data_IF_076730360052
#
_entry.id   IF_076730360052
#
_cell.length_a   1.000
_cell.length_b   1.000
_cell.length_c   1.000
_cell.angle_alpha   90.00
_cell.angle_beta   90.00
_cell.angle_gamma   90.00
#
_symmetry.space_group_name_H-M   'P 1'
#
loop_
_entity.id
_entity.type
_entity.pdbx_description
1 polymer ?
#
# COMPACT_ATOMS: atom_id res chain seq x y z
N UNK A 1 6.43 10.37 12.78
CA UNK A 1 6.45 11.26 14.19
C UNK A 1 7.16 10.37 15.19
N UNK A 2 8.06 10.34 16.09
CA UNK A 2 7.77 9.83 17.51
C UNK A 2 6.47 9.74 18.32
N UNK A 3 6.05 9.40 18.86
CA UNK A 3 4.94 8.91 19.87
C UNK A 3 5.04 8.50 21.19
N UNK A 4 5.03 9.01 21.66
CA UNK A 4 4.59 7.89 23.25
C UNK A 4 3.54 8.75 24.36
N UNK A 5 2.81 7.42 24.72
CA UNK A 5 1.49 7.36 24.83
C UNK A 5 0.20 8.13 24.38
N UNK A 6 0.22 8.05 23.17
CA UNK A 6 -0.43 8.83 22.43
C UNK A 6 -0.40 10.26 22.09
N UNK A 7 0.54 10.49 22.57
CA UNK A 7 1.40 12.36 22.34
C UNK A 7 2.27 12.13 21.34
N UNK A 8 2.58 13.34 20.15
CA UNK A 8 3.77 13.42 19.74
C UNK A 8 4.80 14.20 20.86
N UNK A 9 5.96 13.26 20.58
CA UNK A 9 7.04 13.82 21.45
C UNK A 9 8.57 14.32 20.37
N UNK A 10 8.30 14.18 19.41
CA UNK A 10 9.01 14.52 18.69
C UNK A 10 8.71 14.19 16.59
N UNK A 11 9.71 14.58 16.10
CA UNK A 11 10.22 14.21 14.82
C UNK A 11 11.21 13.48 14.42
N UNK A 12 10.64 12.43 13.92
CA UNK A 12 11.81 11.10 13.44
C UNK A 12 11.90 10.85 11.68
N UNK A 13 12.65 10.86 11.43
CA UNK A 13 13.30 11.02 10.17
C UNK A 13 12.64 9.60 9.55
N UNK A 14 12.43 9.94 8.37
CA UNK A 14 11.18 9.11 7.30
C UNK A 14 12.26 7.74 6.69
N UNK A 15 12.61 6.37 7.29
CA UNK A 15 13.37 5.46 7.53
C UNK A 15 13.10 5.03 5.73
N UNK A 16 14.11 4.86 5.16
CA UNK A 16 14.61 4.33 3.34
C UNK A 16 14.14 3.03 3.61
N UNK A 17 13.34 2.80 2.36
CA UNK A 17 12.94 1.47 2.26
C UNK A 17 14.47 0.80 1.80
N UNK A 18 14.46 -0.76 2.30
CA UNK A 18 15.76 -1.30 2.41
C UNK A 18 15.18 -1.88 0.83
N UNK A 19 16.21 -2.85 0.25
CA UNK A 19 16.58 -3.08 -0.89
C UNK A 19 15.14 -3.87 -1.66
N UNK A 20 14.95 -4.74 -0.69
CA UNK A 20 13.44 -5.27 -0.95
C UNK A 20 12.28 -4.89 -1.03
N UNK A 21 12.28 -3.13 -0.48
CA UNK A 21 11.08 -2.55 -0.90
C UNK A 21 10.39 -2.60 0.54
N UNK A 22 10.75 -2.94 1.60
CA UNK A 22 10.47 -3.19 2.62
C UNK A 22 11.07 -1.81 3.68
N UNK A 23 10.36 -1.12 4.47
CA UNK A 23 10.20 0.13 5.45
C UNK A 23 9.86 -0.52 6.58
N UNK A 24 11.39 -0.08 7.04
CA UNK A 24 11.19 -0.79 8.76
C UNK A 24 11.08 0.53 9.72
N UNK A 25 9.80 0.91 10.11
CA UNK A 25 9.47 1.79 10.98
C UNK A 25 10.03 1.38 12.34
N UNK A 26 10.38 2.19 12.77
CA UNK A 26 10.78 2.25 14.65
C UNK A 26 9.66 2.54 15.69
N UNK A 27 9.64 1.39 16.17
CA UNK A 27 8.11 1.47 17.20
C UNK A 27 7.36 2.36 17.60
N UNK A 28 8.48 3.44 18.18
CA UNK A 28 7.58 4.64 18.34
C UNK A 28 6.97 5.97 17.54
N UNK A 29 7.29 5.29 16.52
CA UNK A 29 6.51 5.96 15.37
C UNK A 29 5.17 5.25 14.35
N UNK A 30 5.18 4.41 14.88
CA UNK A 30 3.61 3.71 14.85
C UNK A 30 2.15 3.64 15.35
N UNK A 31 1.37 4.03 14.48
CA UNK A 31 0.19 4.43 15.55
C UNK A 31 -0.42 2.96 15.16
N UNK A 32 -1.37 2.36 16.01
CA UNK A 32 -2.43 1.45 15.86
C UNK A 32 -3.70 2.00 16.11
N UNK A 33 -4.94 1.45 15.10
CA UNK A 33 -5.98 2.12 15.07
C UNK A 33 -6.30 1.03 16.72
N UNK A 34 -7.64 1.27 16.90
CA UNK A 34 -8.26 0.71 18.27
C UNK A 34 -9.54 -0.21 17.39
N UNK A 35 -9.88 -1.20 18.36
CA UNK A 35 -11.29 -2.05 18.11
C UNK A 35 -12.24 -1.30 17.13
N UNK A 36 -12.15 0.09 17.10
CA UNK A 36 -13.10 0.80 16.54
C UNK A 36 -12.54 1.49 15.41
N UNK A 37 -11.68 1.40 15.36
CA UNK A 37 -10.74 1.83 13.83
C UNK A 37 -10.30 3.25 14.10
N UNK A 38 -10.16 3.67 15.15
CA UNK A 38 -9.79 4.90 16.08
C UNK A 38 -8.83 5.16 16.23
N UNK A 39 -7.55 5.96 15.80
CA UNK A 39 -6.27 6.64 16.78
C UNK A 39 -7.02 7.92 16.63
N UNK A 40 -6.19 8.36 18.16
CA UNK A 40 -5.86 9.31 19.05
C UNK A 40 -4.62 10.25 18.82
N UNK A 41 -4.68 11.28 18.41
CA UNK A 41 -2.92 11.71 18.49
C UNK A 41 -2.67 13.65 19.01
N UNK A 42 -2.49 13.56 20.57
CA UNK A 42 -2.61 14.69 21.06
C UNK A 42 -1.03 15.33 21.17
N UNK A 43 -1.26 16.59 21.31
CA UNK A 43 -0.14 17.67 21.44
C UNK A 43 0.44 18.17 19.89
N UNK A 44 -0.41 18.16 18.81
CA UNK A 44 -0.78 19.15 17.22
C UNK A 44 -0.54 20.31 17.62
N UNK A 45 0.23 20.93 16.86
CA UNK A 45 -0.34 22.25 16.62
C UNK A 45 -0.70 22.75 15.33
N UNK A 46 -1.20 23.58 15.41
CA UNK A 46 -2.23 24.06 13.91
C UNK A 46 -1.36 23.91 12.79
N UNK A 47 -1.00 22.98 12.02
CA UNK A 47 -0.09 22.97 10.32
C UNK A 47 -1.16 22.06 9.88
N UNK A 48 -0.63 21.76 8.53
CA UNK A 48 -1.05 20.80 7.60
C UNK A 48 -0.18 19.10 7.77
N UNK A 49 -0.60 18.49 8.65
CA UNK A 49 -0.04 17.11 8.44
C UNK A 49 -0.26 16.31 7.28
N UNK A 50 0.37 14.96 7.17
CA UNK A 50 0.20 14.06 6.24
C UNK A 50 0.10 12.39 7.39
N UNK A 51 -0.83 10.98 6.91
CA UNK A 51 -1.27 10.32 7.49
C UNK A 51 -0.65 9.39 6.37
N UNK A 52 -0.12 8.93 7.08
CA UNK A 52 0.74 7.44 5.85
C UNK A 52 0.33 6.13 6.51
N UNK A 53 -0.52 4.91 5.75
CA UNK A 53 -0.81 4.00 6.27
C UNK A 53 0.56 3.05 5.89
N UNK A 54 1.23 2.70 6.66
CA UNK A 54 2.33 1.11 6.90
C UNK A 54 1.98 0.00 6.70
N UNK A 55 0.53 -0.45 7.41
CA UNK A 55 0.34 -1.43 7.23
C UNK A 55 -1.50 -1.62 7.00
N UNK A 56 -2.14 -2.25 5.88
CA UNK A 56 -3.50 -2.33 5.82
C UNK A 56 -4.31 -3.82 6.46
N UNK A 57 -4.93 -3.81 7.16
CA UNK A 57 -5.73 -4.86 7.70
C UNK A 57 -6.34 -5.69 6.86
N UNK A 58 -6.17 -7.03 7.07
CA UNK A 58 -5.88 -8.13 6.41
C UNK A 58 -7.69 -8.35 5.45
N UNK A 59 -7.09 -8.62 4.27
CA UNK A 59 -8.23 -8.40 2.81
C UNK A 59 -8.64 -7.33 2.84
N UNK A 60 -7.50 -6.23 3.12
CA UNK A 60 -7.66 -4.33 2.51
C UNK A 60 -6.23 -4.31 2.20
N UNK A 61 -6.40 -3.63 0.82
CA UNK A 61 -5.48 -2.81 -0.24
C UNK A 61 -5.42 -1.60 0.79
N UNK A 62 -3.49 -1.86 0.93
CA UNK A 62 -2.99 -0.67 1.42
C UNK A 62 -3.07 0.88 0.57
N UNK A 63 -3.35 2.02 1.48
CA UNK A 63 -3.64 3.02 0.38
C UNK A 63 -2.17 3.39 -0.25
N UNK A 64 -1.99 3.93 -1.38
CA UNK A 64 -0.93 4.26 -1.93
C UNK A 64 -0.24 5.86 -1.19
N UNK A 65 -1.50 7.06 -1.29
CA UNK A 65 -1.58 8.18 -0.78
C UNK A 65 -1.51 8.44 0.43
N UNK A 66 -0.62 9.44 0.95
CA UNK A 66 -0.78 10.16 2.76
C UNK A 66 -2.24 10.92 2.54
N UNK A 67 -2.69 10.49 3.66
CA UNK A 67 -4.11 11.22 4.06
C UNK A 67 -3.32 12.81 4.47
N UNK A 68 -4.01 13.39 4.26
CA UNK A 68 -3.81 14.67 4.19
C UNK A 68 -4.58 15.34 5.34
N UNK A 69 -3.80 16.32 6.86
CA UNK A 69 -5.28 16.72 8.17
C UNK A 69 -4.46 17.91 8.33
N UNK A 70 -5.29 18.61 7.93
CA UNK A 70 -5.52 20.49 8.35
C UNK A 70 -5.89 20.98 9.31
N UNK A 71 -4.89 21.53 10.46
CA UNK A 71 -5.09 21.70 11.42
C UNK A 71 -5.41 22.99 11.49
N UNK A 72 -6.09 23.89 11.97
CA UNK A 72 -6.69 25.03 12.00
C UNK A 72 -7.09 25.70 13.58
N UNK A 73 -5.96 26.77 13.63
CA UNK A 73 -6.56 27.28 15.27
C UNK A 73 -8.05 28.28 14.39
N UNK A 74 -9.06 27.70 15.46
CA UNK A 74 -10.31 28.41 15.60
C UNK A 74 -10.57 29.62 16.94
N UNK A 75 -10.32 30.94 16.67
CA UNK A 75 -10.82 31.99 17.76
C UNK A 75 -11.97 31.93 18.19
N UNK A 76 -12.69 31.56 19.45
CA UNK A 76 -14.18 31.70 19.76
C UNK A 76 -14.32 33.15 19.72
N UNK A 77 -15.64 33.37 19.72
CA UNK A 77 -16.15 34.66 19.33
C UNK A 77 -15.45 35.96 20.41
N UNK A 78 -15.05 35.23 21.55
CA UNK A 78 -14.57 36.35 22.56
C UNK A 78 -13.36 36.62 22.44
N UNK A 79 -12.53 36.52 21.21
CA UNK A 79 -11.81 36.82 20.91
C UNK A 79 -10.31 36.33 21.25
N UNK A 80 -10.43 36.11 22.48
CA UNK A 80 -8.89 35.51 23.62
C UNK A 80 -9.01 34.20 23.68
N UNK A 81 -10.05 32.87 23.56
CA UNK A 81 -9.55 31.60 23.23
C UNK A 81 -9.36 30.99 21.83
N UNK A 82 -8.04 30.48 21.60
CA UNK A 82 -7.50 29.60 20.43
C UNK A 82 -8.20 28.28 20.99
N UNK A 83 -9.21 27.52 20.32
CA UNK A 83 -9.37 26.64 19.61
C UNK A 83 -9.00 25.32 18.86
N UNK A 84 -8.08 24.18 19.10
CA UNK A 84 -8.18 23.29 17.95
C UNK A 84 -9.16 22.35 17.97
N UNK A 85 -10.10 22.58 16.76
CA UNK A 85 -11.39 21.45 16.93
C UNK A 85 -10.49 20.10 16.36
N UNK A 86 -11.25 19.09 16.70
CA UNK A 86 -10.69 17.74 16.18
C UNK A 86 -11.36 17.93 14.93
N UNK A 87 -9.72 17.32 14.34
CA UNK A 87 -10.20 16.82 12.67
C UNK A 87 -10.24 15.30 12.55
N UNK A 88 -11.61 14.89 12.20
CA UNK A 88 -11.59 14.10 11.64
C UNK A 88 -11.42 13.51 10.53
N UNK A 89 -9.90 12.94 10.50
CA UNK A 89 -9.69 12.66 9.12
C UNK A 89 -10.78 10.78 8.83
N UNK A 90 -11.19 11.00 7.63
CA UNK A 90 -11.97 9.67 7.22
C UNK A 90 -10.63 8.53 6.76
N UNK A 91 -10.13 7.79 6.72
CA UNK A 91 -9.19 6.62 5.99
C UNK A 91 -10.26 5.73 5.24
N UNK A 92 -10.35 5.91 4.39
CA UNK A 92 -11.53 4.70 3.40
C UNK A 92 -10.63 3.92 3.12
N UNK A 93 -10.80 2.78 3.36
CA UNK A 93 -9.79 1.41 3.78
C UNK A 93 -10.44 0.63 2.23
N UNK A 94 -9.84 0.60 0.96
CA UNK A 94 -10.72 -0.35 -0.11
C UNK A 94 -10.05 -1.95 0.03
N UNK A 95 -11.38 -2.43 0.25
CA UNK A 95 -11.56 -3.77 0.20
C UNK A 95 -10.50 -4.07 -1.12
N UNK A 96 -9.31 -5.20 -0.60
CA UNK A 96 -8.46 -5.88 -1.59
C UNK A 96 -9.49 -7.06 -2.35
N UNK A 97 -9.81 -6.70 -3.94
CA UNK A 97 -9.98 -7.90 -4.74
C UNK A 97 -8.15 -8.69 -4.91
N UNK A 98 -8.20 -9.75 -4.05
CA UNK A 98 -6.77 -10.35 -4.67
C UNK A 98 -7.26 -10.89 -6.39
N UNK A 99 -7.40 -9.34 -6.71
CA UNK A 99 -7.02 -9.89 -7.78
C UNK A 99 -5.91 -11.32 -8.72
N UNK A 100 -6.91 -11.97 -9.21
CA UNK A 100 -6.16 -13.30 -9.65
C UNK A 100 -5.09 -13.03 -10.23
N UNK A 101 -3.86 -13.53 -9.70
CA UNK A 101 -3.04 -13.10 -10.39
C UNK A 101 -2.96 -13.94 -11.67
N UNK A 102 -3.32 -13.21 -12.40
CA UNK A 102 -3.89 -13.74 -13.83
C UNK A 102 -2.70 -14.95 -14.79
N UNK A 103 -2.87 -16.06 -14.37
CA UNK A 103 -1.93 -16.96 -13.88
C UNK A 103 -2.36 -18.40 -13.11
N UNK A 104 -3.48 -17.96 -12.55
CA UNK A 104 -4.07 -19.42 -11.97
C UNK A 104 -3.41 -20.50 -12.81
N UNK A 105 -4.04 -21.91 -12.05
CA UNK A 105 -3.53 -23.16 -12.75
C UNK A 105 -4.27 -23.68 -13.62
N UNK A 106 -5.65 -22.52 -14.14
CA UNK A 106 -6.27 -23.02 -15.45
C UNK A 106 -5.47 -22.72 -16.87
N UNK A 107 -4.61 -21.44 -16.35
CA UNK A 107 -3.83 -20.83 -17.59
C UNK A 107 -2.40 -21.56 -18.18
N UNK A 108 -2.11 -22.35 -17.09
CA UNK A 108 -0.71 -23.19 -16.96
C UNK A 108 -1.21 -24.82 -18.15
N UNK A 109 -2.64 -24.78 -18.23
CA UNK A 109 -3.09 -25.86 -19.27
C UNK A 109 -2.60 -25.64 -20.53
N UNK A 110 -3.42 -24.03 -20.71
CA UNK A 110 -3.21 -23.36 -22.22
C UNK A 110 -1.61 -22.78 -22.64
N UNK A 111 -0.76 -22.99 -21.69
CA UNK A 111 0.73 -23.04 -21.59
C UNK A 111 1.76 -24.18 -21.98
N UNK A 112 1.33 -25.16 -21.53
CA UNK A 112 1.61 -26.21 -21.62
C UNK A 112 1.07 -27.19 -23.17
N UNK A 113 0.26 -26.87 -23.30
CA UNK A 113 -0.72 -27.55 -24.67
C UNK A 113 -0.15 -26.70 -25.72
N UNK A 114 -0.20 -25.36 -25.63
CA UNK A 114 0.32 -24.52 -26.51
C UNK A 114 2.11 -24.63 -27.03
N UNK A 115 2.73 -24.57 -25.70
CA UNK A 115 3.95 -25.26 -26.31
C UNK A 115 4.48 -26.24 -26.83
N UNK A 116 3.52 -28.03 -26.55
CA UNK A 116 3.76 -28.88 -27.10
C UNK A 116 3.31 -28.32 -28.89
N UNK A 117 2.36 -27.93 -28.74
CA UNK A 117 1.89 -28.04 -30.35
C UNK A 117 3.17 -26.92 -31.19
N UNK A 118 3.78 -25.90 -30.50
CA UNK A 118 4.81 -24.97 -31.28
C UNK A 118 6.19 -26.28 -31.56
N UNK A 119 6.07 -26.58 -30.30
CA UNK A 119 7.69 -27.32 -30.89
C UNK A 119 7.30 -28.94 -31.65
N UNK A 120 6.32 -29.61 -31.64
CA UNK A 120 5.49 -30.55 -32.98
C UNK A 120 5.80 -29.61 -34.20
N UNK A 121 5.38 -28.79 -34.41
CA UNK A 121 5.12 -27.82 -35.32
C UNK A 121 6.74 -27.52 -35.86
N UNK A 122 7.42 -26.86 -35.10
CA UNK A 122 8.85 -26.80 -35.52
C UNK A 122 9.23 -27.70 -36.03
N UNK A 123 9.66 -29.09 -35.06
CA UNK A 123 10.26 -30.58 -35.63
C UNK A 123 9.49 -31.09 -36.73
N UNK A 124 7.99 -31.35 -37.12
CA UNK A 124 7.81 -31.44 -38.80
C UNK A 124 8.04 -30.41 -39.40
N UNK A 125 8.21 -28.92 -39.49
CA UNK A 125 8.71 -27.76 -40.01
C UNK A 125 10.34 -28.41 -40.55
N UNK A 126 11.14 -28.80 -39.55
CA UNK A 126 12.48 -29.09 -39.85
C UNK A 126 12.57 -30.37 -40.69
N UNK A 127 12.15 -31.18 -40.22
CA UNK A 127 12.15 -32.67 -40.99
C UNK A 127 11.37 -32.48 -42.32
N UNK A 128 10.18 -31.36 -42.55
CA UNK A 128 9.51 -31.45 -43.94
C UNK A 128 10.72 -30.58 -44.95
N UNK A 129 11.65 -29.94 -44.26
CA UNK A 129 12.26 -28.78 -44.84
C UNK A 129 13.78 -30.01 -45.30
N UNK A 130 14.09 -30.66 -44.44
CA UNK A 130 15.34 -31.91 -45.03
C UNK A 130 14.89 -32.94 -45.30
N UNK A 131 13.53 -33.02 -46.09
CA UNK A 131 13.20 -34.24 -46.63
C UNK A 131 12.80 -33.63 -47.87
N UNK A 132 12.27 -31.82 -48.57
CA UNK A 132 12.26 -31.25 -49.69
C UNK A 132 13.53 -31.22 -50.00
N UNK A 133 14.99 -31.13 -49.17
CA UNK A 133 16.22 -30.49 -49.64
C UNK A 133 16.86 -31.93 -50.03
N UNK A 134 16.16 -33.02 -50.64
CA UNK A 134 16.84 -34.32 -50.87
C UNK A 134 16.09 -34.71 -52.02
N UNK A 135 15.81 -34.19 -52.77
CA UNK A 135 14.97 -34.14 -54.50
C UNK A 135 16.03 -33.38 -55.02
#
# INVERSE_FOLDING_TARGET
AAVADGKLTGWATVPTAGEDGTTVWPANTLLTTDANGKIEIAGLDADTYYLREVKAPDGYNRLADDVEVKIVRTTSEDGKTLTLAPVTAKVNNNSGTELPSTGGTGTTIFHVLGSILVIGAGVLLVTRKRMNGRA
#
